data_IF_574319581737
#
_entry.id   IF_574319581737
#
_cell.length_a   1.000
_cell.length_b   1.000
_cell.length_c   1.000
_cell.angle_alpha   90.00
_cell.angle_beta   90.00
_cell.angle_gamma   90.00
#
_symmetry.space_group_name_H-M   'P 1'
#
loop_
_entity.id
_entity.type
_entity.pdbx_description
1 polymer ?
#
# COMPACT_ATOMS: atom_id res chain seq x y z
N UNK A 1 -30.48 11.44 -25.19
CA UNK A 1 -29.22 10.45 -24.65
C UNK A 1 -28.20 11.22 -24.20
N UNK A 2 -28.50 12.29 -23.33
CA UNK A 2 -27.45 12.86 -22.39
C UNK A 2 -27.44 12.34 -20.74
N UNK A 3 -28.85 12.53 -20.56
CA UNK A 3 -29.66 12.50 -19.39
C UNK A 3 -28.71 11.30 -18.65
N UNK A 4 -28.69 10.18 -19.20
CA UNK A 4 -28.46 8.71 -18.43
C UNK A 4 -26.47 8.86 -18.35
N UNK A 5 -26.07 9.82 -19.07
CA UNK A 5 -25.02 9.81 -18.73
C UNK A 5 -23.92 10.66 -18.08
N UNK A 6 -24.85 11.73 -17.34
CA UNK A 6 -25.21 12.76 -16.14
C UNK A 6 -25.61 11.77 -15.27
N UNK A 7 -26.17 10.67 -14.61
CA UNK A 7 -26.19 10.11 -13.98
C UNK A 7 -25.52 9.24 -13.37
N UNK A 8 -24.57 8.32 -14.54
CA UNK A 8 -23.35 7.61 -14.45
C UNK A 8 -22.40 8.36 -13.64
N UNK A 9 -21.82 9.71 -14.40
CA UNK A 9 -21.00 10.26 -13.54
C UNK A 9 -21.26 10.97 -12.28
N UNK A 10 -22.54 11.34 -11.81
CA UNK A 10 -23.04 11.64 -10.31
C UNK A 10 -22.59 10.20 -9.52
N UNK A 11 -23.06 8.77 -10.03
CA UNK A 11 -23.15 7.90 -9.05
C UNK A 11 -21.30 7.46 -8.84
N UNK A 12 -20.21 7.24 -9.90
CA UNK A 12 -18.99 7.40 -9.92
C UNK A 12 -18.30 8.08 -8.44
N UNK A 13 -18.53 9.67 -8.71
CA UNK A 13 -18.05 10.34 -7.89
C UNK A 13 -18.48 10.55 -6.42
N UNK A 14 -19.69 9.75 -5.96
CA UNK A 14 -19.78 9.39 -4.48
C UNK A 14 -18.73 8.17 -4.14
N UNK A 15 -18.24 7.59 -5.12
CA UNK A 15 -17.61 6.07 -4.35
C UNK A 15 -15.74 6.52 -4.10
N UNK A 16 -15.67 7.45 -4.73
CA UNK A 16 -13.90 8.37 -4.87
C UNK A 16 -13.40 8.75 -3.28
N UNK A 17 -14.40 8.68 -2.22
CA UNK A 17 -14.13 9.13 -0.72
C UNK A 17 -13.41 8.46 0.35
N UNK A 18 -13.13 7.14 0.36
CA UNK A 18 -12.86 6.51 1.63
C UNK A 18 -11.61 5.78 1.36
N UNK A 19 -10.37 6.53 1.26
CA UNK A 19 -9.07 6.14 1.68
C UNK A 19 -8.14 7.14 1.94
N UNK A 20 -8.05 7.68 2.62
CA UNK A 20 -6.97 7.93 3.54
C UNK A 20 -5.82 6.89 4.29
N UNK A 21 -4.89 6.76 3.05
CA UNK A 21 -3.83 5.96 3.86
C UNK A 21 -2.93 6.67 4.38
N UNK A 22 -2.46 7.28 5.71
CA UNK A 22 -1.68 8.30 6.93
C UNK A 22 0.11 7.35 5.82
N UNK A 23 0.20 9.13 5.25
CA UNK A 23 1.45 8.95 5.18
C UNK A 23 2.70 9.21 5.95
N UNK A 24 2.92 7.97 5.71
CA UNK A 24 4.26 8.20 6.98
C UNK A 24 5.57 8.94 6.70
N UNK A 25 5.19 9.68 8.09
CA UNK A 25 7.16 10.69 7.55
C UNK A 25 8.25 10.08 7.48
N UNK A 26 8.95 10.95 6.14
CA UNK A 26 9.75 10.39 5.18
C UNK A 26 11.10 10.27 6.28
N UNK A 27 10.88 10.40 7.50
CA UNK A 27 12.62 10.61 8.25
C UNK A 27 12.81 9.65 9.26
N UNK A 28 12.25 7.99 9.31
CA UNK A 28 12.49 7.03 9.72
C UNK A 28 12.65 6.19 8.55
N UNK A 29 13.66 4.83 8.29
CA UNK A 29 13.78 4.04 7.47
C UNK A 29 12.42 3.04 7.77
N UNK A 30 11.64 2.78 7.50
CA UNK A 30 10.50 1.83 7.81
C UNK A 30 11.13 1.10 8.12
N UNK A 31 10.85 0.42 9.35
CA UNK A 31 11.13 -0.72 9.85
C UNK A 31 9.67 -1.62 10.13
N UNK A 32 9.73 -2.77 9.79
CA UNK A 32 8.64 -3.92 10.34
C UNK A 32 8.21 -3.56 11.98
N UNK A 33 6.83 -3.90 12.42
CA UNK A 33 6.46 -3.97 13.32
C UNK A 33 7.42 -5.14 14.52
N UNK A 34 7.16 -6.35 13.59
CA UNK A 34 8.14 -7.07 14.19
C UNK A 34 9.03 -8.10 12.90
N UNK A 35 10.07 -8.68 13.47
CA UNK A 35 11.12 -9.14 12.18
C UNK A 35 10.66 -10.52 11.84
N UNK A 36 10.16 -11.24 10.28
CA UNK A 36 10.49 -12.49 10.35
C UNK A 36 11.19 -13.35 10.91
N UNK A 37 10.66 -14.83 11.37
CA UNK A 37 11.40 -15.45 12.37
C UNK A 37 12.54 -16.13 11.14
N UNK A 38 13.62 -16.37 11.55
CA UNK A 38 15.13 -16.91 10.95
C UNK A 38 14.75 -18.14 9.68
N UNK A 39 13.65 -18.40 9.81
CA UNK A 39 12.91 -19.70 8.83
C UNK A 39 12.26 -19.31 7.92
N UNK A 40 12.12 -18.07 7.79
CA UNK A 40 11.11 -16.74 6.56
C UNK A 40 11.66 -17.22 5.31
N UNK A 41 11.49 -18.00 4.55
CA UNK A 41 12.11 -18.08 3.26
C UNK A 41 11.00 -17.35 2.16
N UNK A 42 9.45 -16.43 2.25
CA UNK A 42 9.12 -15.44 1.56
C UNK A 42 10.14 -14.34 1.20
N UNK A 43 9.31 -13.85 0.48
CA UNK A 43 10.34 -12.53 -0.41
C UNK A 43 9.53 -11.07 0.07
N UNK A 44 8.16 -11.49 0.28
CA UNK A 44 7.37 -10.38 0.73
C UNK A 44 6.65 -10.48 2.37
N UNK A 45 7.12 -10.40 3.04
CA UNK A 45 6.46 -9.81 4.95
C UNK A 45 5.28 -9.40 5.24
N UNK A 46 4.50 -9.79 5.84
CA UNK A 46 3.20 -8.27 6.27
C UNK A 46 3.38 -9.02 7.97
N UNK A 47 3.78 -7.22 7.96
CA UNK A 47 3.49 -7.01 9.54
C UNK A 47 1.93 -6.88 10.19
N UNK A 48 1.99 -7.14 12.02
CA UNK A 48 0.96 -7.09 12.72
C UNK A 48 -0.07 -5.46 12.31
N UNK A 49 1.20 -4.64 12.05
CA UNK A 49 0.28 -3.54 11.30
C UNK A 49 -0.13 -3.22 9.90
N UNK A 50 0.15 -4.70 9.10
CA UNK A 50 -0.86 -4.79 7.91
C UNK A 50 0.04 -3.89 6.56
N UNK A 51 1.94 -3.84 7.36
CA UNK A 51 2.40 -3.70 6.43
C UNK A 51 3.00 -4.09 5.45
N UNK A 52 2.87 -4.14 4.40
CA UNK A 52 4.23 -4.75 3.48
C UNK A 52 5.33 -4.62 3.47
N UNK A 53 6.44 -5.74 3.63
CA UNK A 53 7.98 -5.56 3.34
C UNK A 53 8.40 -6.36 2.72
N UNK A 54 9.05 -5.61 1.55
CA UNK A 54 10.64 -6.87 0.33
C UNK A 54 10.93 -6.97 0.79
N UNK A 55 12.15 -8.18 0.18
CA UNK A 55 13.18 -7.93 0.71
C UNK A 55 14.22 -7.82 -0.51
N UNK A 56 14.90 -6.04 -0.17
CA UNK A 56 15.34 -5.57 -1.22
C UNK A 56 16.92 -6.64 -1.87
N UNK A 57 16.87 -7.29 -2.73
CA UNK A 57 18.33 -7.34 -2.67
C UNK A 57 18.82 -6.35 -3.11
N UNK A 58 20.24 -5.92 -2.65
CA UNK A 58 20.90 -4.51 -3.01
C UNK A 58 21.35 -4.98 -4.66
N UNK A 59 20.53 -4.33 -5.16
CA UNK A 59 21.08 -4.56 -7.19
C UNK A 59 21.99 -3.47 -7.03
N UNK A 60 23.28 -4.33 -6.71
CA UNK A 60 24.35 -3.92 -7.74
C UNK A 60 23.91 -2.71 -9.11
N UNK A 61 24.04 -1.72 -8.63
CA UNK A 61 24.26 -0.38 -9.38
C UNK A 61 25.36 -0.89 -10.86
N UNK A 62 25.42 -1.41 -11.37
CA UNK A 62 25.62 -1.30 -12.51
C UNK A 62 25.84 -0.11 -13.56
#
# INVERSE_FOLDING_TARGET
MTCSKSLMIALTALLVGVGQAPAQPLRETPTPAEFPPATYRGLQYVDSAGCVFIRAGSGDQV
#
